data_IF_056576035989
#
_entry.id   IF_056576035989
#
_cell.length_a   1.000
_cell.length_b   1.000
_cell.length_c   1.000
_cell.angle_alpha   90.00
_cell.angle_beta   90.00
_cell.angle_gamma   90.00
#
_symmetry.space_group_name_H-M   'P 1'
#
loop_
_entity.id
_entity.type
_entity.pdbx_description
1 polymer ?
#
# COMPACT_ATOMS: atom_id res chain seq x y z
N UNK A 1 1.67 9.32 7.33
CA UNK A 1 3.09 9.59 8.42
C UNK A 1 4.17 9.26 8.43
N UNK A 2 4.59 7.64 8.18
CA UNK A 2 5.31 7.38 8.27
C UNK A 2 6.62 8.02 7.87
N UNK A 3 6.86 8.08 6.42
CA UNK A 3 7.75 9.06 5.20
C UNK A 3 7.76 10.47 5.84
N UNK A 4 7.03 11.16 6.51
CA UNK A 4 7.23 12.53 6.74
C UNK A 4 7.85 12.06 8.14
N UNK A 5 8.13 11.72 9.01
CA UNK A 5 8.49 10.94 10.32
C UNK A 5 9.58 10.92 9.85
N UNK A 6 10.07 9.98 9.00
CA UNK A 6 11.72 9.69 8.33
C UNK A 6 12.70 10.85 7.53
N UNK A 7 11.33 11.86 7.23
CA UNK A 7 12.31 12.83 6.28
C UNK A 7 12.99 13.99 7.18
N UNK A 8 12.09 13.97 8.44
CA UNK A 8 12.66 15.40 9.46
C UNK A 8 12.01 16.21 8.82
N UNK A 9 12.62 17.30 9.47
CA UNK A 9 12.57 18.79 9.09
C UNK A 9 12.72 19.11 8.08
N UNK A 10 14.10 18.69 6.97
CA UNK A 10 14.80 19.08 6.20
C UNK A 10 13.48 18.55 4.84
N UNK A 11 12.24 19.12 4.81
CA UNK A 11 11.50 18.60 4.16
C UNK A 11 11.59 18.91 2.60
N UNK A 12 12.43 18.29 1.94
CA UNK A 12 12.04 18.72 0.16
C UNK A 12 11.51 17.66 -0.34
N UNK A 13 11.34 17.82 -1.72
CA UNK A 13 10.89 16.73 -2.61
C UNK A 13 11.96 15.87 -2.65
N UNK A 14 12.99 15.33 -2.71
CA UNK A 14 13.75 14.66 -3.27
C UNK A 14 14.02 13.88 -1.24
N UNK A 15 13.86 14.82 -0.68
CA UNK A 15 14.25 14.29 0.57
C UNK A 15 12.85 13.30 1.09
N UNK A 16 11.73 13.38 0.55
CA UNK A 16 10.49 13.02 0.73
C UNK A 16 10.46 11.77 -0.20
N UNK A 17 11.08 11.75 -1.36
CA UNK A 17 10.93 10.97 -2.10
C UNK A 17 12.00 9.59 -1.62
N UNK A 18 13.23 9.98 -1.23
CA UNK A 18 14.51 8.83 -0.51
C UNK A 18 13.66 8.77 0.80
N UNK A 19 12.78 9.70 1.65
CA UNK A 19 12.14 8.43 2.93
C UNK A 19 11.30 7.77 2.09
N UNK A 20 10.38 7.93 1.30
CA UNK A 20 9.29 7.25 1.11
C UNK A 20 9.76 6.07 0.25
N UNK A 21 10.87 5.47 -0.31
CA UNK A 21 11.79 4.37 -0.56
C UNK A 21 12.59 3.56 0.50
N UNK A 22 12.72 4.54 1.49
CA UNK A 22 13.11 3.67 2.33
C UNK A 22 12.73 2.80 3.22
N UNK A 23 11.17 3.32 3.17
CA UNK A 23 10.01 2.25 3.79
C UNK A 23 9.97 0.95 3.05
N UNK A 24 10.53 -0.09 3.90
CA UNK A 24 10.47 -1.31 3.62
C UNK A 24 9.78 -2.21 4.68
N UNK A 25 8.25 -2.78 4.23
CA UNK A 25 7.83 -3.78 5.01
C UNK A 25 7.25 -3.57 6.57
N UNK A 26 6.92 -2.27 6.04
CA UNK A 26 6.39 -1.35 7.37
C UNK A 26 4.85 -1.34 7.50
N UNK A 27 4.46 -2.37 9.15
CA UNK A 27 3.23 -2.37 8.92
C UNK A 27 2.75 -1.54 10.06
N UNK A 28 2.04 -0.57 9.86
CA UNK A 28 1.17 0.03 10.63
C UNK A 28 -0.37 -0.64 11.58
N UNK A 29 -1.66 -0.08 10.96
CA UNK A 29 -2.94 -0.64 11.40
C UNK A 29 -3.39 -1.23 9.67
N UNK A 30 -2.80 -0.89 8.58
CA UNK A 30 -2.98 -2.08 7.42
C UNK A 30 -1.86 -3.09 7.29
N UNK A 31 -1.94 -3.22 5.95
CA UNK A 31 -0.67 -4.42 5.36
C UNK A 31 0.47 -3.46 5.59
N UNK A 32 1.53 -4.67 5.13
CA UNK A 32 2.64 -4.47 5.12
C UNK A 32 2.85 -3.49 3.91
N UNK A 33 3.64 -2.57 4.03
CA UNK A 33 4.21 -1.82 2.93
C UNK A 33 5.44 -1.37 2.60
N UNK A 34 5.92 -1.52 1.28
CA UNK A 34 7.37 -1.05 0.68
C UNK A 34 7.30 -0.43 -0.68
N UNK A 35 7.88 0.83 -0.57
CA UNK A 35 8.25 1.74 -1.62
C UNK A 35 8.99 1.64 -2.53
N UNK A 36 9.44 1.93 -3.20
CA UNK A 36 10.82 1.94 -4.32
C UNK A 36 10.57 2.99 -5.34
N UNK A 37 11.58 3.02 -6.37
CA UNK A 37 11.44 4.00 -7.91
C UNK A 37 10.84 3.49 -8.51
N UNK A 38 10.50 2.41 -8.96
CA UNK A 38 9.48 2.07 -9.64
C UNK A 38 8.22 1.03 -8.98
N UNK A 39 8.07 1.42 -7.80
CA UNK A 39 7.23 0.69 -7.29
C UNK A 39 6.44 2.05 -6.05
N UNK A 40 5.47 2.92 -6.89
CA UNK A 40 4.57 3.54 -5.99
C UNK A 40 3.74 3.14 -5.22
N UNK A 41 3.02 1.78 -5.65
CA UNK A 41 1.85 1.23 -4.62
C UNK A 41 3.10 0.32 -4.04
N UNK A 42 2.30 0.69 -2.75
CA UNK A 42 3.15 0.04 -1.05
C UNK A 42 2.94 -1.00 -1.16
N UNK A 43 1.79 -1.67 -1.52
CA UNK A 43 1.11 -2.51 -0.76
C UNK A 43 0.19 -3.38 -1.55
N UNK A 44 0.27 -4.91 -2.19
CA UNK A 44 -1.18 -5.87 -2.77
C UNK A 44 -2.10 -6.55 -2.27
N UNK A 45 -1.44 -6.23 -0.77
CA UNK A 45 -2.69 -6.63 0.40
C UNK A 45 -3.93 -6.36 0.68
N UNK A 46 -5.08 -7.23 0.89
CA UNK A 46 -6.43 -6.46 1.03
C UNK A 46 -7.17 -7.49 1.91
N UNK A 47 -7.77 -7.35 2.60
CA UNK A 47 -8.80 -8.58 3.47
C UNK A 47 -10.60 -7.61 3.10
N UNK A 48 -11.24 -8.87 3.23
CA UNK A 48 -12.30 -8.56 3.29
C UNK A 48 -13.13 -8.81 4.19
N UNK A 49 -14.29 -7.67 4.07
CA UNK A 49 -14.95 -7.46 5.02
C UNK A 49 -16.49 -7.08 5.07
N UNK A 50 -17.12 -7.59 5.72
CA UNK A 50 -19.01 -7.91 5.84
C UNK A 50 -19.27 -6.21 6.59
N UNK A 51 -19.65 -5.29 5.69
CA UNK A 51 -20.50 -4.47 6.64
C UNK A 51 -21.66 -4.68 7.40
N UNK A 52 -21.62 -4.26 8.62
CA UNK A 52 -22.83 -4.83 9.34
C UNK A 52 -23.85 -3.53 9.56
N UNK A 53 -24.66 -4.21 10.58
CA UNK A 53 -26.03 -2.90 10.87
C UNK A 53 -25.67 -1.82 11.44
N UNK A 54 -25.71 -0.69 11.19
CA UNK A 54 -25.07 0.02 11.81
C UNK A 54 -23.49 0.86 10.99
N UNK A 55 -23.25 0.37 10.09
CA UNK A 55 -22.21 0.92 8.89
C UNK A 55 -21.05 -0.02 9.35
N UNK A 56 -20.87 -0.58 10.65
CA UNK A 56 -19.09 -1.11 10.85
C UNK A 56 -18.84 -1.90 10.02
N UNK A 57 -17.81 -2.33 10.02
CA UNK A 57 -16.75 -3.70 8.82
C UNK A 57 -16.69 -4.60 9.84
N UNK A 58 -16.78 -6.03 9.79
CA UNK A 58 -16.69 -6.75 10.63
C UNK A 58 -15.30 -7.77 9.33
N UNK A 59 -14.45 -7.99 9.81
CA UNK A 59 -13.32 -9.02 9.04
C UNK A 59 -13.75 -10.27 8.59
N UNK A 60 -13.48 -10.41 7.86
CA UNK A 60 -13.74 -12.08 7.63
C UNK A 60 -12.59 -12.74 7.23
N UNK A 61 -11.45 -11.82 6.73
CA UNK A 61 -9.73 -12.41 6.35
C UNK A 61 -9.17 -11.79 7.15
N UNK A 62 -8.15 -13.24 6.69
CA UNK A 62 -6.59 -11.99 7.11
C UNK A 62 -6.59 -11.20 5.87
N UNK A 63 -5.20 -10.70 6.13
CA UNK A 63 -4.56 -10.29 4.82
C UNK A 63 -4.31 -11.10 4.08
N UNK A 64 -4.57 -10.96 2.28
CA UNK A 64 -4.33 -12.10 1.23
C UNK A 64 -3.90 -10.96 0.39
N UNK A 65 -2.65 -11.73 -0.26
CA UNK A 65 -2.04 -10.63 -1.27
C UNK A 65 -2.23 -10.98 -2.75
N UNK A 66 -3.07 -9.94 -3.69
CA UNK A 66 -3.02 -10.45 -5.44
C UNK A 66 -1.90 -10.58 -6.11
N UNK A 67 -1.64 -12.06 -6.46
CA UNK A 67 -0.74 -11.84 -7.44
C UNK A 67 -1.29 -11.83 -8.98
N UNK A 68 -2.40 -11.27 -9.54
CA UNK A 68 -2.81 -10.71 -10.66
C UNK A 68 -1.47 -9.58 -10.86
N UNK A 69 -0.90 -10.33 -12.31
CA UNK A 69 -0.30 -9.57 -13.40
C UNK A 69 -1.56 -9.01 -13.96
N UNK A 70 -0.78 -7.46 -13.41
CA UNK A 70 -1.68 -5.91 -13.91
C UNK A 70 -1.53 -5.49 -15.53
N UNK A 71 -0.43 -6.21 -16.21
CA UNK A 71 -0.22 -6.10 -17.69
C UNK A 71 -0.90 -7.11 -18.23
N UNK A 72 -0.76 -7.96 -18.21
CA UNK A 72 -1.51 -8.94 -18.50
C UNK A 72 -3.23 -8.53 -18.56
N UNK A 73 -3.79 -7.91 -17.14
CA UNK A 73 -4.66 -7.44 -17.58
C UNK A 73 -5.27 -6.65 -18.15
N UNK A 74 -4.83 -5.51 -17.99
CA UNK A 74 -4.27 -4.79 -19.40
C UNK A 74 -4.45 -4.77 -20.84
N UNK A 75 -3.52 -5.39 -21.36
CA UNK A 75 -3.46 -6.48 -22.12
C UNK A 75 -5.04 -7.10 -22.69
N UNK A 76 -5.82 -7.40 -21.67
CA UNK A 76 -6.87 -8.46 -22.02
C UNK A 76 -8.01 -7.43 -22.38
N UNK A 77 -7.87 -6.30 -21.72
CA UNK A 77 -8.92 -5.32 -21.60
C UNK A 77 -9.15 -4.30 -22.17
N UNK A 78 -7.90 -3.71 -23.10
CA UNK A 78 -7.78 -2.97 -23.91
C UNK A 78 -8.25 -3.27 -25.35
N UNK A 79 -8.40 -4.50 -25.71
CA UNK A 79 -8.96 -4.97 -26.88
C UNK A 79 -10.19 -4.29 -27.57
#
# INVERSE_FOLDING_TARGET
MEAFRRCGRNLTVDNFIRAMESIKDFQGIGPKMSFGPKKRQGSRSFFIARCTEGGNAEKLTGWVTSDIDVYEVKRRLEK
#
